data_IF_683003740850
#
_entry.id   IF_683003740850
#
_cell.length_a   1.000
_cell.length_b   1.000
_cell.length_c   1.000
_cell.angle_alpha   90.00
_cell.angle_beta   90.00
_cell.angle_gamma   90.00
#
_symmetry.space_group_name_H-M   'P 1'
#
loop_
_entity.id
_entity.type
_entity.pdbx_description
1 polymer ?
#
# COMPACT_ATOMS: atom_id res chain seq x y z
N UNK A 1 -33.57 23.78 67.26
CA UNK A 1 -33.06 25.12 66.45
C UNK A 1 -33.30 24.20 65.28
N UNK A 2 -34.94 24.15 64.35
CA UNK A 2 -34.98 23.69 63.37
C UNK A 2 -34.69 24.74 61.92
N UNK A 3 -34.45 23.88 60.75
CA UNK A 3 -33.90 24.58 59.67
C UNK A 3 -34.16 23.00 58.46
N UNK A 4 -35.36 22.37 58.04
CA UNK A 4 -35.83 22.76 56.37
C UNK A 4 -35.82 23.51 55.87
N UNK A 5 -35.36 23.10 54.42
CA UNK A 5 -36.73 22.75 53.87
C UNK A 5 -36.39 22.02 52.24
N UNK A 6 -37.14 20.89 51.79
CA UNK A 6 -36.59 20.77 50.02
C UNK A 6 -37.26 21.71 48.83
N UNK A 7 -36.43 21.32 47.94
CA UNK A 7 -37.04 21.73 46.80
C UNK A 7 -37.00 20.78 45.93
N UNK A 8 -38.02 19.71 45.39
CA UNK A 8 -38.10 19.00 44.17
C UNK A 8 -38.30 20.20 42.78
N UNK A 9 -38.01 20.03 41.57
CA UNK A 9 -38.50 20.33 40.42
C UNK A 9 -38.53 18.83 39.39
N UNK A 10 -39.21 18.32 39.14
CA UNK A 10 -39.63 17.27 38.13
C UNK A 10 -39.43 18.00 36.76
N UNK A 11 -38.40 17.20 35.72
CA UNK A 11 -38.60 17.24 34.31
C UNK A 11 -39.33 15.99 34.08
N UNK A 12 -40.45 15.96 33.61
CA UNK A 12 -41.14 14.68 32.56
C UNK A 12 -40.74 15.39 31.15
N UNK A 13 -39.73 14.10 30.51
CA UNK A 13 -40.23 13.95 29.37
C UNK A 13 -39.97 12.43 29.20
N UNK A 14 -41.02 12.08 28.67
CA UNK A 14 -42.02 11.26 27.57
C UNK A 14 -41.49 11.22 26.43
N UNK A 15 -40.92 9.51 26.07
CA UNK A 15 -40.77 9.43 24.46
C UNK A 15 -39.49 8.56 24.19
N UNK A 16 -39.47 7.02 24.66
CA UNK A 16 -39.62 5.84 23.46
C UNK A 16 -38.58 5.57 23.36
N UNK A 17 -37.92 4.17 24.16
CA UNK A 17 -37.40 2.82 23.15
C UNK A 17 -35.98 3.21 22.26
N UNK A 18 -35.24 2.91 22.92
CA UNK A 18 -33.59 1.98 22.40
C UNK A 18 -33.28 1.02 22.87
N UNK A 19 -33.32 -0.06 23.14
CA UNK A 19 -32.72 -1.59 23.84
C UNK A 19 -31.48 -0.75 23.54
N UNK A 20 -30.33 -1.05 24.81
CA UNK A 20 -29.12 -0.97 24.33
C UNK A 20 -29.09 -2.65 25.35
N UNK A 21 -28.57 -3.18 25.48
CA UNK A 21 -28.18 -4.51 26.29
C UNK A 21 -26.09 -3.72 26.25
N UNK A 22 -26.40 -3.69 27.70
CA UNK A 22 -25.36 -3.49 28.49
C UNK A 22 -24.54 -4.75 29.32
N UNK A 23 -23.76 -5.44 28.18
CA UNK A 23 -22.66 -6.34 28.54
C UNK A 23 -21.94 -6.05 29.42
N UNK A 24 -21.16 -6.51 30.50
CA UNK A 24 -20.45 -6.28 31.42
C UNK A 24 -18.95 -6.21 31.05
N UNK A 25 -18.28 -4.92 31.40
CA UNK A 25 -16.95 -4.73 31.69
C UNK A 25 -16.59 -5.07 32.68
N UNK A 26 -15.40 -5.95 33.10
CA UNK A 26 -14.47 -6.06 33.84
C UNK A 26 -13.29 -5.50 33.34
N UNK A 27 -13.05 -4.18 34.23
CA UNK A 27 -11.30 -3.38 34.11
C UNK A 27 -10.75 -4.51 34.61
N UNK A 28 -9.21 -4.80 34.08
CA UNK A 28 -8.30 -4.78 34.61
C UNK A 28 -7.73 -3.73 33.09
N UNK A 29 -6.46 -2.95 34.16
CA UNK A 29 -5.82 -2.17 33.75
C UNK A 29 -5.06 -2.51 31.75
N UNK A 30 -5.53 -1.60 30.70
CA UNK A 30 -4.95 -1.73 29.78
C UNK A 30 -6.37 -1.14 28.82
N UNK A 31 -5.27 0.19 28.00
CA UNK A 31 -6.76 1.13 27.39
C UNK A 31 -6.98 0.38 26.19
N UNK A 32 -8.74 0.15 26.49
CA UNK A 32 -9.43 -0.62 25.17
C UNK A 32 -9.68 0.76 24.35
N UNK A 33 -9.03 1.39 23.74
CA UNK A 33 -9.45 2.14 23.04
C UNK A 33 -10.72 1.56 21.82
N UNK A 34 -12.25 1.90 22.07
CA UNK A 34 -13.08 1.76 21.40
C UNK A 34 -13.39 2.49 20.07
N UNK A 35 -13.26 1.65 19.02
CA UNK A 35 -13.51 1.51 17.71
C UNK A 35 -15.15 1.49 17.42
N UNK A 36 -15.54 3.07 17.06
CA UNK A 36 -16.96 2.86 16.93
C UNK A 36 -17.31 3.34 15.39
N UNK A 37 -16.88 2.86 14.49
CA UNK A 37 -16.91 3.05 13.32
C UNK A 37 -18.50 3.10 13.19
N UNK A 38 -19.27 4.30 12.86
CA UNK A 38 -20.36 4.86 12.51
C UNK A 38 -20.25 4.93 10.60
N UNK A 39 -20.86 4.09 10.30
CA UNK A 39 -21.61 4.60 8.70
C UNK A 39 -22.28 5.21 8.46
N UNK A 40 -21.38 6.70 7.66
CA UNK A 40 -22.26 7.55 7.27
C UNK A 40 -22.99 7.52 5.92
N UNK A 41 -24.42 7.72 5.70
CA UNK A 41 -24.83 6.99 4.29
C UNK A 41 -24.97 8.68 3.42
N UNK A 42 -24.45 8.68 2.52
CA UNK A 42 -24.10 9.53 1.33
C UNK A 42 -25.29 11.11 1.35
N UNK A 43 -24.80 12.04 1.60
CA UNK A 43 -25.63 13.42 1.56
C UNK A 43 -25.01 14.21 0.18
N UNK A 44 -26.01 14.52 -0.52
CA UNK A 44 -25.52 15.72 -1.48
C UNK A 44 -24.36 16.75 -0.89
N UNK A 45 -23.20 17.10 -1.13
CA UNK A 45 -22.15 17.85 -0.61
C UNK A 45 -21.07 17.18 0.43
N UNK A 46 -21.75 15.95 0.23
CA UNK A 46 -20.30 14.96 1.04
C UNK A 46 -18.97 14.77 -0.16
N UNK A 47 -17.63 14.78 0.67
CA UNK A 47 -16.43 14.51 -0.49
C UNK A 47 -16.63 12.84 -1.12
N UNK A 48 -15.62 12.89 -2.31
CA UNK A 48 -15.97 11.83 -3.31
C UNK A 48 -14.97 10.93 -2.93
N UNK A 49 -14.59 10.84 -1.90
CA UNK A 49 -13.80 9.18 -0.85
C UNK A 49 -14.60 9.70 0.10
N UNK A 50 -15.36 8.22 0.48
CA UNK A 50 -16.11 8.20 1.65
C UNK A 50 -15.00 7.13 2.54
N UNK A 51 -14.97 7.87 4.15
CA UNK A 51 -14.08 7.14 4.95
C UNK A 51 -14.62 6.05 5.50
N UNK A 52 -13.85 4.87 5.51
CA UNK A 52 -13.94 3.59 6.08
C UNK A 52 -13.42 3.29 7.76
N UNK A 53 -12.47 3.70 7.97
CA UNK A 53 -11.75 3.51 9.57
C UNK A 53 -10.66 4.05 9.51
N UNK A 54 -10.47 4.88 10.90
CA UNK A 54 -8.85 5.11 11.16
C UNK A 54 -8.42 3.96 11.87
N UNK A 55 -6.96 3.58 11.26
CA UNK A 55 -6.17 2.21 12.15
C UNK A 55 -5.24 3.80 12.85
N UNK A 56 -4.94 3.81 14.21
CA UNK A 56 -3.73 4.14 14.86
C UNK A 56 -2.82 3.87 14.12
N UNK A 57 -2.46 2.93 12.65
CA UNK A 57 -1.39 2.65 12.23
C UNK A 57 -1.54 3.02 10.74
N UNK A 58 -0.23 3.31 10.13
CA UNK A 58 -0.35 3.41 8.77
C UNK A 58 -0.58 1.97 7.71
N UNK A 59 -1.49 3.09 7.03
CA UNK A 59 -2.06 1.53 5.87
C UNK A 59 -0.57 1.37 4.27
N UNK A 60 0.02 0.19 4.48
CA UNK A 60 0.68 0.37 3.45
C UNK A 60 1.00 -0.14 2.20
N UNK A 61 0.28 -1.50 2.12
CA UNK A 61 -0.43 -2.08 1.10
C UNK A 61 -1.70 -2.98 0.90
N UNK A 62 -1.89 -2.99 0.35
CA UNK A 62 -3.61 -3.46 0.03
C UNK A 62 -3.61 -4.38 -1.09
N UNK A 63 -4.40 -5.79 -1.03
CA UNK A 63 -4.92 -6.62 -2.14
C UNK A 63 -6.41 -7.13 -1.92
N UNK A 64 -6.45 -7.52 -3.45
CA UNK A 64 -7.89 -8.09 -3.21
C UNK A 64 -7.60 -9.89 -3.53
N UNK A 65 -8.44 -10.58 -2.75
CA UNK A 65 -8.55 -11.85 -2.72
C UNK A 65 -9.59 -12.18 -4.09
N UNK A 66 -9.44 -13.99 -4.58
CA UNK A 66 -10.06 -14.23 -5.67
C UNK A 66 -11.62 -13.77 -5.29
N UNK A 67 -12.12 -13.94 -4.06
CA UNK A 67 -13.21 -14.14 -3.05
C UNK A 67 -13.99 -12.73 -2.79
N UNK A 68 -13.17 -11.07 -3.15
CA UNK A 68 -13.17 -10.09 -3.07
C UNK A 68 -13.47 -10.16 -2.04
N UNK A 69 -12.89 -10.40 -0.98
CA UNK A 69 -11.83 -9.50 0.13
C UNK A 69 -10.77 -8.79 -0.01
N UNK A 70 -10.76 -7.70 0.45
CA UNK A 70 -10.19 -6.46 0.47
C UNK A 70 -8.64 -6.53 1.90
N UNK A 71 -7.99 -7.32 1.91
CA UNK A 71 -6.48 -7.05 2.48
C UNK A 71 -6.09 -5.94 2.69
N UNK A 72 -5.68 -5.57 3.97
CA UNK A 72 -4.61 -4.39 4.12
C UNK A 72 -3.41 -4.53 5.01
N UNK A 73 -2.22 -4.19 4.67
CA UNK A 73 -1.35 -4.65 5.69
C UNK A 73 -0.79 -3.09 6.54
N UNK A 74 -0.69 -3.15 7.61
CA UNK A 74 -0.84 -2.18 8.46
C UNK A 74 0.42 -1.84 9.69
N UNK A 75 0.54 -1.03 10.13
CA UNK A 75 1.40 -0.78 11.29
C UNK A 75 1.02 -1.48 12.89
N UNK A 76 -0.55 -2.58 12.56
CA UNK A 76 -1.15 -3.06 13.21
C UNK A 76 -1.38 -4.56 12.66
N UNK A 77 -0.70 -5.22 11.96
CA UNK A 77 -0.45 -6.48 11.26
C UNK A 77 -1.39 -6.45 9.88
N UNK A 78 -2.14 -7.46 9.69
CA UNK A 78 -3.10 -7.68 8.87
C UNK A 78 -4.40 -7.72 9.10
N UNK A 79 -5.34 -6.84 7.93
CA UNK A 79 -6.48 -6.58 8.24
C UNK A 79 -7.58 -6.70 7.13
N UNK A 80 -9.33 -6.94 6.99
CA UNK A 80 -9.84 -7.43 6.26
C UNK A 80 -10.97 -6.11 6.56
N UNK A 81 -11.20 -6.00 5.03
CA UNK A 81 -12.74 -5.27 4.68
C UNK A 81 -13.86 -6.06 4.91
N UNK A 82 -15.30 -5.71 5.66
CA UNK A 82 -16.12 -6.76 5.89
C UNK A 82 -16.70 -6.91 4.46
N UNK A 83 -17.28 -7.61 3.47
CA UNK A 83 -17.76 -7.85 2.75
C UNK A 83 -18.83 -6.72 2.24
N UNK A 84 -19.74 -5.95 3.27
CA UNK A 84 -20.07 -4.61 2.59
C UNK A 84 -19.77 -3.39 2.87
N UNK A 85 -18.57 -3.44 2.55
CA UNK A 85 -16.77 -2.20 2.32
C UNK A 85 -17.16 -1.57 3.59
N UNK A 86 -17.65 -1.61 4.87
CA UNK A 86 -18.08 -0.48 5.66
C UNK A 86 -17.17 -0.82 7.36
N UNK A 87 -16.59 -1.92 6.92
CA UNK A 87 -15.80 -2.59 8.81
C UNK A 87 -14.84 -2.82 8.22
N UNK A 88 -13.69 -2.58 9.43
CA UNK A 88 -12.47 -3.23 9.73
C UNK A 88 -12.34 -4.19 10.85
N UNK A 89 -11.79 -4.99 10.04
CA UNK A 89 -11.14 -6.26 11.41
C UNK A 89 -9.92 -6.66 11.45
N UNK A 90 -9.60 -7.47 12.23
CA UNK A 90 -8.33 -7.94 12.37
C UNK A 90 -8.45 -8.94 11.78
N UNK A 91 -7.54 -9.29 10.58
CA UNK A 91 -7.60 -10.62 9.80
C UNK A 91 -6.99 -11.59 10.61
N UNK A 92 -7.44 -12.34 11.83
CA UNK A 92 -7.16 -12.94 12.67
C UNK A 92 -6.11 -14.55 12.71
N UNK A 93 -5.17 -14.84 13.18
CA UNK A 93 -4.72 -16.14 13.74
C UNK A 93 -3.02 -15.76 14.05
N UNK A 94 -3.24 -17.49 14.78
CA UNK A 94 -1.97 -17.13 15.32
C UNK A 94 -0.70 -16.75 14.84
N UNK A 95 0.66 -16.55 15.27
CA UNK A 95 1.93 -16.46 14.68
C UNK A 95 2.44 -15.37 13.91
N UNK A 96 1.36 -14.58 13.55
CA UNK A 96 2.11 -13.12 12.96
C UNK A 96 2.04 -12.20 14.32
N UNK A 97 3.48 -11.93 14.67
CA UNK A 97 4.01 -10.80 15.61
C UNK A 97 2.65 -10.17 15.22
N UNK A 98 1.89 -9.78 16.20
CA UNK A 98 0.81 -8.64 15.71
C UNK A 98 1.91 -7.10 16.72
N UNK A 99 2.57 -7.68 17.89
CA UNK A 99 2.58 -5.97 18.93
C UNK A 99 3.80 -6.22 18.90
N UNK A 100 4.99 -7.12 18.71
CA UNK A 100 6.28 -7.06 19.43
C UNK A 100 7.36 -7.81 18.65
N UNK A 101 7.78 -7.33 17.39
CA UNK A 101 8.85 -7.09 17.15
C UNK A 101 10.20 -7.01 17.92
N UNK A 102 10.15 -7.21 19.56
CA UNK A 102 11.24 -6.83 20.13
C UNK A 102 12.06 -7.87 20.15
N UNK A 103 13.28 -7.58 20.24
CA UNK A 103 14.65 -8.71 20.13
C UNK A 103 14.45 -8.76 21.37
N UNK A 104 15.07 -10.18 22.34
CA UNK A 104 15.20 -10.41 23.42
C UNK A 104 16.63 -9.62 23.90
N UNK A 105 16.58 -8.48 24.63
CA UNK A 105 17.64 -8.08 25.29
C UNK A 105 17.36 -7.04 24.90
N UNK A 106 16.88 -6.35 23.74
CA UNK A 106 16.74 -4.54 24.00
C UNK A 106 15.68 -4.23 23.99
N UNK A 107 15.91 -2.52 24.37
CA UNK A 107 14.81 -1.53 24.87
C UNK A 107 13.81 -1.84 23.99
N UNK A 108 12.44 -2.34 24.36
CA UNK A 108 11.42 -2.00 23.36
C UNK A 108 10.86 -0.56 23.29
N UNK A 109 11.34 0.48 23.58
CA UNK A 109 11.36 1.88 23.54
C UNK A 109 12.28 2.64 22.44
N UNK A 110 13.53 1.57 21.56
CA UNK A 110 14.50 1.75 20.53
C UNK A 110 13.59 1.25 19.45
N UNK A 111 13.01 -0.43 19.02
CA UNK A 111 12.28 -0.59 18.12
C UNK A 111 10.92 0.11 17.99
N UNK A 112 10.57 0.36 16.91
CA UNK A 112 9.76 1.55 16.18
C UNK A 112 8.41 0.15 15.95
N UNK A 113 7.28 0.91 15.52
CA UNK A 113 5.76 -0.60 15.59
C UNK A 113 6.74 -1.47 14.64
N UNK A 114 6.20 -2.71 14.40
CA UNK A 114 6.37 -3.39 13.11
C UNK A 114 5.20 -3.00 12.04
N UNK A 115 5.12 -3.74 10.87
CA UNK A 115 4.25 -2.70 9.56
C UNK A 115 4.42 -4.06 8.34
N UNK A 116 3.66 -3.94 7.95
CA UNK A 116 3.40 -4.73 6.63
C UNK A 116 3.26 -3.79 5.36
N UNK A 117 4.76 -3.67 4.65
CA UNK A 117 5.14 -2.68 3.77
C UNK A 117 4.12 -3.51 2.58
N UNK A 118 4.50 -4.82 2.09
CA UNK A 118 4.22 -5.34 0.82
C UNK A 118 3.07 -6.75 1.90
N UNK A 119 2.27 -6.80 0.98
CA UNK A 119 1.30 -8.68 0.69
C UNK A 119 0.82 -8.89 -0.66
N UNK A 120 1.09 -9.83 -0.94
CA UNK A 120 0.53 -10.31 -1.60
C UNK A 120 -0.45 -11.52 -1.54
N UNK A 121 -1.41 -12.36 -2.75
CA UNK A 121 -2.43 -13.32 -2.30
C UNK A 121 -1.97 -13.94 -3.92
N UNK A 122 -1.96 -15.41 -3.87
CA UNK A 122 -1.66 -15.89 -5.20
C UNK A 122 -3.33 -16.91 -5.97
N UNK A 123 -3.42 -17.29 -6.69
CA UNK A 123 -4.34 -17.64 -7.33
C UNK A 123 -5.07 -18.87 -5.99
N UNK A 124 -4.45 -19.82 -5.33
CA UNK A 124 -5.01 -20.50 -4.26
C UNK A 124 -5.92 -19.97 -2.88
N UNK A 125 -5.36 -18.56 -3.22
CA UNK A 125 -5.88 -17.72 -1.93
C UNK A 125 -4.67 -17.84 -0.94
N UNK A 126 -3.48 -18.32 -1.31
CA UNK A 126 -2.55 -18.57 -0.11
C UNK A 126 -2.20 -17.12 0.19
N UNK A 127 -1.75 -16.25 1.44
CA UNK A 127 -1.28 -14.69 1.66
C UNK A 127 0.14 -14.67 1.72
N UNK A 128 0.95 -14.17 1.12
CA UNK A 128 2.60 -13.36 1.86
C UNK A 128 2.16 -12.29 1.82
N UNK A 129 3.36 -12.26 3.24
CA UNK A 129 2.96 -10.69 4.16
C UNK A 129 4.72 -10.12 4.25
N UNK A 130 5.54 -9.59 4.06
CA UNK A 130 6.64 -8.92 4.63
C UNK A 130 6.04 -8.30 6.17
N UNK A 131 7.27 -8.81 7.09
CA UNK A 131 6.66 -7.80 7.98
C UNK A 131 8.19 -7.48 8.28
N UNK A 132 8.31 -6.11 8.76
CA UNK A 132 9.40 -5.34 8.69
C UNK A 132 9.05 -4.24 9.96
N UNK A 133 9.81 -3.42 10.16
CA UNK A 133 10.02 -2.72 11.34
C UNK A 133 11.60 -1.87 11.69
N UNK A 134 11.86 -0.25 11.63
CA UNK A 134 12.56 0.38 11.32
C UNK A 134 13.64 0.50 12.66
N UNK A 135 13.71 -0.62 13.31
CA UNK A 135 14.87 -1.48 14.02
C UNK A 135 15.33 -2.51 13.45
N UNK A 136 14.25 -3.21 12.80
CA UNK A 136 14.95 -4.29 12.51
C UNK A 136 14.92 -5.69 11.06
N UNK A 137 15.56 -6.10 10.69
CA UNK A 137 15.31 -6.97 9.09
C UNK A 137 14.06 -7.36 9.00
N UNK A 138 13.56 -7.14 7.72
CA UNK A 138 12.56 -7.59 7.28
C UNK A 138 12.47 -8.96 7.51
N UNK A 139 11.10 -9.99 7.33
CA UNK A 139 11.10 -10.99 7.35
C UNK A 139 9.68 -11.53 6.54
N UNK A 140 9.39 -12.82 5.76
CA UNK A 140 8.21 -13.28 4.87
C UNK A 140 7.58 -14.32 5.89
N UNK A 141 6.08 -13.89 5.51
CA UNK A 141 5.14 -15.11 6.43
C UNK A 141 4.31 -15.17 5.14
N UNK A 142 3.55 -16.04 5.49
CA UNK A 142 2.56 -16.97 4.60
C UNK A 142 1.31 -17.38 5.56
N UNK A 143 0.31 -17.25 5.16
CA UNK A 143 -0.98 -17.70 5.64
C UNK A 143 -1.79 -18.96 4.37
N UNK A 144 -1.22 -20.35 4.11
CA UNK A 144 -2.24 -20.95 3.61
C UNK A 144 -4.00 -20.64 3.60
N UNK A 145 -4.23 -21.36 2.57
CA UNK A 145 -5.72 -21.31 2.23
C UNK A 145 -6.38 -22.48 3.15
N UNK A 146 -7.16 -21.92 3.84
CA UNK A 146 -8.15 -23.01 5.15
C UNK A 146 -7.08 -22.63 6.01
N UNK A 147 -5.95 -22.03 6.26
CA UNK A 147 -4.99 -21.94 7.50
C UNK A 147 -5.80 -21.22 8.36
N UNK A 148 -4.80 -21.23 9.47
CA UNK A 148 -5.58 -20.55 10.74
C UNK A 148 -4.61 -19.90 11.44
N UNK A 149 -3.29 -19.70 11.12
CA UNK A 149 -1.94 -19.57 11.66
C UNK A 149 -1.15 -18.97 10.44
N UNK A 150 -0.41 -18.13 11.18
CA UNK A 150 0.20 -17.21 10.11
C UNK A 150 1.82 -18.11 10.60
N UNK A 151 2.64 -18.41 9.41
CA UNK A 151 4.17 -18.85 10.00
C UNK A 151 5.37 -18.53 8.75
N UNK A 152 6.10 -18.48 9.04
CA UNK A 152 7.32 -18.08 8.62
C UNK A 152 7.67 -18.76 7.21
N UNK A 153 8.25 -18.23 6.05
CA UNK A 153 7.91 -19.08 4.74
C UNK A 153 9.32 -20.24 4.83
N UNK A 154 9.20 -21.36 5.29
CA UNK A 154 10.56 -21.87 5.45
C UNK A 154 11.51 -22.30 4.48
N UNK A 155 11.64 -21.57 3.35
CA UNK A 155 13.05 -21.78 2.81
C UNK A 155 13.66 -20.01 2.95
N UNK A 156 12.59 -18.80 3.39
CA UNK A 156 13.01 -17.70 3.48
C UNK A 156 14.54 -17.54 4.14
N UNK A 157 14.98 -18.34 5.05
CA UNK A 157 16.41 -17.95 5.97
C UNK A 157 17.39 -18.00 4.92
N UNK A 158 17.20 -19.03 3.40
CA UNK A 158 17.89 -19.33 2.57
C UNK A 158 18.50 -18.16 1.48
N UNK A 159 17.52 -16.94 1.11
CA UNK A 159 17.89 -15.71 1.10
C UNK A 159 18.56 -14.63 1.50
N UNK A 160 18.69 -15.37 2.97
CA UNK A 160 19.49 -14.19 3.80
C UNK A 160 21.02 -14.75 3.86
N UNK A 161 21.61 -13.81 3.34
CA UNK A 161 23.31 -14.11 3.92
C UNK A 161 24.49 -13.61 4.92
N UNK A 162 23.37 -12.38 5.76
CA UNK A 162 23.61 -12.20 7.20
C UNK A 162 22.54 -12.29 7.81
N UNK A 163 22.54 -11.50 9.58
CA UNK A 163 21.34 -11.41 10.10
C UNK A 163 21.16 -9.84 9.72
N UNK A 164 21.79 -9.21 9.05
CA UNK A 164 21.71 -7.23 8.56
C UNK A 164 20.48 -7.36 7.21
N UNK A 165 20.41 -8.90 6.43
CA UNK A 165 19.76 -8.95 5.21
C UNK A 165 18.15 -8.77 5.90
N UNK A 166 17.31 -7.72 4.81
CA UNK A 166 16.02 -7.56 5.12
C UNK A 166 15.37 -7.74 4.03
N UNK A 167 14.05 -8.51 4.17
CA UNK A 167 12.95 -8.78 2.90
C UNK A 167 12.58 -7.91 2.65
N UNK A 168 12.49 -7.09 1.46
CA UNK A 168 11.82 -5.98 1.67
C UNK A 168 9.70 -6.27 0.73
N UNK A 169 10.33 -6.45 -0.51
CA UNK A 169 8.76 -6.51 -1.37
C UNK A 169 8.62 -8.34 -1.70
N UNK A 170 7.34 -8.48 -1.76
CA UNK A 170 7.32 -9.96 -2.35
C UNK A 170 5.95 -9.42 -3.68
N UNK A 171 6.15 -10.18 -4.56
CA UNK A 171 5.23 -10.29 -5.88
C UNK A 171 5.18 -11.81 -6.45
N UNK A 172 3.80 -12.17 -6.87
CA UNK A 172 3.49 -13.36 -7.19
C UNK A 172 3.16 -13.36 -8.62
N UNK A 173 3.58 -13.75 -9.87
CA UNK A 173 3.40 -14.09 -10.71
C UNK A 173 1.87 -14.69 -10.66
N UNK A 174 1.50 -14.84 -12.49
CA UNK A 174 0.31 -15.67 -12.79
C UNK A 174 0.49 -17.22 -12.37
N UNK A 175 1.04 -17.78 -12.75
CA UNK A 175 1.61 -19.26 -12.47
C UNK A 175 1.94 -19.45 -11.13
N UNK A 176 1.93 -19.23 -10.16
CA UNK A 176 2.54 -18.62 -8.71
C UNK A 176 3.88 -18.88 -8.47
N UNK A 177 4.72 -18.29 -8.89
CA UNK A 177 6.28 -18.03 -8.68
C UNK A 177 6.12 -16.87 -7.92
N UNK A 178 6.66 -16.90 -6.74
CA UNK A 178 6.80 -15.88 -5.69
C UNK A 178 8.06 -15.26 -6.56
N UNK A 179 8.30 -14.11 -6.50
CA UNK A 179 9.55 -12.93 -6.39
C UNK A 179 9.54 -12.21 -4.83
N UNK A 180 10.70 -11.72 -4.00
CA UNK A 180 11.27 -11.13 -3.61
C UNK A 180 12.37 -10.58 -3.40
N UNK A 181 12.43 -8.99 -2.62
CA UNK A 181 13.50 -8.55 -2.82
C UNK A 181 14.22 -8.56 -1.26
N UNK A 182 15.27 -8.33 -1.22
CA UNK A 182 16.35 -8.86 -0.51
C UNK A 182 17.48 -7.46 -0.38
N UNK A 183 17.34 -6.61 0.55
CA UNK A 183 18.71 -5.30 0.76
C UNK A 183 18.93 -5.40 2.31
N UNK A 184 19.89 -4.85 2.31
CA UNK A 184 20.85 -4.49 3.16
C UNK A 184 19.84 -3.61 4.39
N UNK A 185 19.66 -3.92 5.44
CA UNK A 185 18.65 -3.08 6.50
C UNK A 185 19.16 -1.64 6.97
N UNK A 186 21.17 -1.89 6.55
CA UNK A 186 21.17 -0.16 6.86
C UNK A 186 21.74 0.50 5.43
N UNK A 187 21.07 0.02 4.34
CA UNK A 187 21.64 0.53 2.84
C UNK A 187 23.53 0.13 2.86
N UNK A 188 23.20 -1.62 2.78
CA UNK A 188 24.55 -1.97 2.77
C UNK A 188 24.45 -2.41 0.95
N UNK A 189 25.65 -3.23 0.37
CA UNK A 189 26.01 -2.91 -1.25
C UNK A 189 25.10 -4.45 -2.28
N UNK A 190 24.18 -4.43 -1.05
CA UNK A 190 23.12 -5.63 -1.11
C UNK A 190 21.72 -5.34 -1.48
N UNK A 191 21.31 -5.58 -3.49
CA UNK A 191 19.97 -5.26 -4.06
C UNK A 191 19.78 -6.45 -4.18
N UNK A 192 18.93 -7.46 -4.10
CA UNK A 192 18.75 -8.91 -4.45
C UNK A 192 17.40 -9.48 -4.73
N UNK A 193 17.47 -10.14 -5.64
CA UNK A 193 16.20 -10.56 -6.04
C UNK A 193 16.03 -12.42 -6.28
N UNK A 194 15.38 -12.55 -5.44
CA UNK A 194 14.96 -14.39 -4.94
C UNK A 194 14.05 -14.70 -5.93
N UNK A 195 13.86 -15.79 -6.36
CA UNK A 195 12.69 -16.34 -7.00
C UNK A 195 12.29 -18.08 -6.36
N UNK A 196 10.83 -18.27 -6.25
CA UNK A 196 10.66 -19.83 -5.71
C UNK A 196 9.44 -19.94 -6.89
N UNK A 197 9.90 -21.21 -6.92
CA UNK A 197 8.43 -22.09 -7.75
C UNK A 197 7.73 -22.34 -6.91
N UNK A 198 8.09 -23.12 -5.74
CA UNK A 198 7.65 -24.16 -4.92
C UNK A 198 6.65 -23.75 -4.00
N UNK A 199 6.19 -22.14 -4.04
CA UNK A 199 5.65 -21.44 -2.73
C UNK A 199 6.47 -21.31 -1.91
N UNK A 200 7.60 -21.00 -1.46
CA UNK A 200 8.86 -20.23 -0.86
C UNK A 200 9.42 -21.36 -0.35
N UNK A 201 9.47 -22.96 -0.80
CA UNK A 201 10.26 -24.21 -0.60
C UNK A 201 11.68 -23.65 -0.58
N UNK A 202 11.97 -23.71 -1.72
CA UNK A 202 13.32 -23.11 -1.93
C UNK A 202 13.34 -21.76 -3.03
N UNK A 203 14.70 -21.16 -2.93
CA UNK A 203 14.79 -19.93 -3.26
C UNK A 203 16.17 -19.67 -4.11
N UNK A 204 15.99 -19.38 -6.08
CA UNK A 204 17.58 -18.57 -6.06
C UNK A 204 17.65 -17.75 -6.03
N UNK A 205 18.37 -17.19 -6.08
CA UNK A 205 18.50 -15.36 -6.45
C UNK A 205 18.85 -15.27 -7.74
N UNK A 206 18.28 -14.77 -8.60
CA UNK A 206 17.98 -14.00 -10.01
C UNK A 206 17.95 -12.63 -10.49
N UNK A 207 18.56 -12.06 -9.44
CA UNK A 207 19.45 -10.70 -9.56
C UNK A 207 20.52 -10.99 -8.52
N UNK A 208 21.55 -9.76 -8.30
CA UNK A 208 22.25 -9.27 -7.59
C UNK A 208 22.51 -7.82 -8.65
N UNK A 209 21.41 -6.93 -8.06
CA UNK A 209 21.78 -5.56 -8.54
C UNK A 209 22.55 -4.54 -7.75
N UNK A 210 23.17 -5.37 -7.15
CA UNK A 210 24.18 -4.61 -6.12
C UNK A 210 25.80 -4.54 -6.36
N UNK A 211 26.32 -3.58 -5.62
CA UNK A 211 28.05 -3.36 -6.22
C UNK A 211 28.78 -1.81 -5.22
N UNK A 212 27.77 -1.19 -5.26
CA UNK A 212 27.94 -0.10 -4.40
C UNK A 212 27.25 0.08 -3.14
N UNK A 213 27.39 0.88 -1.85
CA UNK A 213 26.73 0.86 -1.07
C UNK A 213 25.63 1.86 -1.44
N UNK A 214 24.18 1.96 -0.29
CA UNK A 214 23.25 2.53 -0.91
C UNK A 214 22.47 2.49 -1.71
N UNK A 215 22.16 1.33 -2.40
CA UNK A 215 21.37 0.69 -3.75
C UNK A 215 20.15 0.36 -2.91
N UNK A 216 19.02 0.50 -3.53
CA UNK A 216 17.46 0.25 -3.27
C UNK A 216 16.80 -0.36 -3.71
N UNK A 217 15.86 -1.17 -3.78
CA UNK A 217 14.63 -1.75 -4.71
C UNK A 217 13.27 -1.19 -4.26
N UNK A 218 12.96 -0.07 -4.51
CA UNK A 218 11.85 0.40 -4.06
C UNK A 218 10.77 0.28 -4.51
N UNK A 219 10.35 -0.65 -5.76
CA UNK A 219 9.25 -0.95 -6.13
C UNK A 219 9.34 -2.28 -6.93
N UNK A 220 8.38 -3.30 -6.79
CA UNK A 220 8.26 -4.59 -7.22
C UNK A 220 7.00 -4.97 -7.97
N UNK A 221 7.06 -5.38 -9.11
CA UNK A 221 5.52 -5.47 -9.71
C UNK A 221 5.84 -6.79 -10.93
N UNK A 222 4.76 -7.72 -10.78
CA UNK A 222 4.62 -8.39 -12.18
C UNK A 222 3.39 -8.51 -13.18
N UNK A 223 3.80 -8.44 -14.41
CA UNK A 223 2.90 -8.22 -15.52
C UNK A 223 2.02 -9.63 -15.37
N UNK A 224 0.60 -9.01 -15.97
CA UNK A 224 0.02 -10.56 -16.07
C UNK A 224 0.25 -11.95 -17.08
N UNK A 225 1.38 -11.07 -17.66
CA UNK A 225 2.27 -11.93 -18.66
C UNK A 225 3.51 -12.42 -18.33
N UNK A 226 3.60 -12.55 -16.67
CA UNK A 226 4.95 -12.76 -16.23
C UNK A 226 6.15 -12.00 -16.26
N UNK A 227 6.47 -10.86 -17.18
CA UNK A 227 7.18 -10.06 -16.44
C UNK A 227 7.49 -9.31 -15.09
N UNK A 228 8.22 -9.51 -14.88
CA UNK A 228 9.03 -9.11 -13.37
C UNK A 228 9.62 -7.87 -13.45
N UNK A 229 9.13 -6.23 -13.16
CA UNK A 229 9.11 -5.05 -13.08
C UNK A 229 10.25 -4.69 -11.49
N UNK A 230 11.01 -3.98 -11.70
CA UNK A 230 11.55 -3.34 -10.85
C UNK A 230 12.48 -1.98 -10.47
N UNK A 231 12.00 -1.16 -9.46
CA UNK A 231 12.34 -0.06 -9.79
C UNK A 231 13.00 0.12 -8.51
N UNK A 232 14.16 0.97 -8.68
CA UNK A 232 15.44 1.03 -7.62
C UNK A 232 16.35 1.89 -7.80
N UNK A 233 17.67 2.12 -7.42
CA UNK A 233 18.43 3.17 -7.52
C UNK A 233 19.56 3.23 -6.04
N UNK A 234 20.22 4.52 -6.52
CA UNK A 234 21.08 4.72 -5.67
C UNK A 234 21.11 6.11 -4.95
N UNK A 235 20.49 5.89 -3.65
CA UNK A 235 19.78 6.59 -2.57
C UNK A 235 20.28 8.19 -2.85
N UNK A 236 19.80 9.05 -3.27
CA UNK A 236 20.56 10.77 -3.83
C UNK A 236 21.80 10.35 -4.79
N UNK A 237 20.95 9.13 -5.70
CA UNK A 237 21.84 9.31 -7.04
C UNK A 237 20.60 9.13 -7.88
N UNK A 238 21.59 8.12 -9.07
CA UNK A 238 20.63 7.59 -10.08
C UNK A 238 19.83 6.45 -9.86
N UNK A 239 18.60 6.33 -10.13
CA UNK A 239 17.19 5.32 -10.26
C UNK A 239 17.65 4.74 -11.38
N UNK A 240 17.21 3.57 -11.09
CA UNK A 240 17.33 2.62 -12.63
C UNK A 240 15.48 2.18 -12.14
N UNK A 241 15.25 1.58 -14.15
CA UNK A 241 13.74 0.40 -13.80
C UNK A 241 14.89 -0.64 -14.73
N UNK A 242 13.92 -1.74 -14.03
CA UNK A 242 14.68 -2.87 -14.48
C UNK A 242 13.80 -4.24 -14.64
N UNK A 243 13.52 -4.93 -16.42
CA UNK A 243 12.53 -5.22 -16.68
C UNK A 243 13.16 -7.23 -16.38
N UNK A 244 12.98 -8.25 -16.44
CA UNK A 244 12.67 -9.24 -17.11
C UNK A 244 11.63 -9.86 -17.53
N UNK A 245 11.69 -11.16 -18.67
CA UNK A 245 10.57 -11.98 -18.95
C UNK A 245 10.69 -13.14 -19.11
N UNK A 246 11.89 -13.86 -18.71
CA UNK A 246 12.68 -14.98 -18.42
C UNK A 246 12.91 -15.64 -17.04
N UNK A 247 11.96 -14.92 -15.50
CA UNK A 247 11.99 -15.39 -14.90
C UNK A 247 12.83 -14.98 -13.85
N UNK A 248 13.82 -13.93 -14.54
CA UNK A 248 14.70 -13.09 -13.96
C UNK A 248 16.15 -13.75 -14.55
N UNK A 249 16.17 -14.48 -15.24
CA UNK A 249 17.33 -15.49 -15.86
C UNK A 249 18.17 -13.94 -16.45
N UNK A 250 17.54 -12.83 -17.29
CA UNK A 250 18.08 -11.96 -17.53
C UNK A 250 17.23 -10.39 -17.60
N UNK A 251 17.83 -9.44 -17.27
CA UNK A 251 17.35 -8.20 -16.80
C UNK A 251 17.34 -7.19 -17.97
N UNK A 252 16.49 -6.36 -18.66
CA UNK A 252 16.81 -4.96 -18.88
C UNK A 252 16.36 -3.43 -18.44
N UNK A 253 17.54 -2.47 -18.47
CA UNK A 253 16.96 -1.27 -17.71
C UNK A 253 16.20 -0.85 -19.10
N UNK A 254 14.96 -0.30 -18.44
CA UNK A 254 14.18 0.56 -18.90
C UNK A 254 14.17 2.05 -18.52
N UNK A 255 13.97 2.98 -19.32
CA UNK A 255 14.54 4.36 -18.82
C UNK A 255 13.11 4.95 -19.19
N UNK A 256 12.91 5.73 -18.15
CA UNK A 256 11.32 6.86 -18.47
C UNK A 256 11.79 8.02 -18.79
N UNK A 257 11.90 8.02 -20.24
CA UNK A 257 12.87 9.44 -20.63
C UNK A 257 11.80 9.84 -21.91
N UNK A 258 10.95 11.30 -22.13
CA UNK A 258 10.11 11.43 -23.08
C UNK A 258 11.47 12.01 -23.97
N UNK A 259 10.78 11.65 -25.44
CA UNK A 259 11.93 11.38 -26.55
C UNK A 259 12.50 13.11 -26.87
N UNK A 260 12.16 13.58 -26.13
CA UNK A 260 12.85 15.38 -26.35
C UNK A 260 13.70 15.49 -25.19
N UNK A 261 14.11 14.80 -24.65
CA UNK A 261 15.08 14.77 -23.53
C UNK A 261 16.50 13.67 -23.92
N UNK A 262 16.94 14.84 -24.90
CA UNK A 262 18.44 14.23 -25.53
C UNK A 262 19.66 14.46 -24.48
N UNK A 263 20.31 13.76 -24.35
CA UNK A 263 21.14 13.63 -23.02
C UNK A 263 21.52 14.05 -21.81
N UNK A 264 20.06 12.64 -20.96
CA UNK A 264 20.59 12.30 -19.71
C UNK A 264 20.81 10.84 -18.99
N UNK A 265 21.39 10.77 -18.44
CA UNK A 265 21.88 9.04 -17.96
C UNK A 265 21.56 8.47 -16.76
N UNK A 266 20.42 9.74 -15.92
CA UNK A 266 19.66 9.39 -14.58
C UNK A 266 18.39 8.87 -15.05
N UNK A 267 17.94 8.24 -14.40
CA UNK A 267 16.36 7.24 -14.57
C UNK A 267 15.57 8.40 -13.49
N UNK A 268 14.32 8.26 -13.36
CA UNK A 268 13.31 8.49 -12.15
C UNK A 268 13.03 7.56 -11.28
N UNK A 269 13.00 8.01 -10.15
CA UNK A 269 12.49 7.18 -9.04
C UNK A 269 11.27 6.45 -9.60
N UNK A 270 11.15 5.11 -9.72
CA UNK A 270 9.63 4.47 -10.16
C UNK A 270 9.19 3.94 -9.01
N UNK A 271 7.81 5.02 -8.50
CA UNK A 271 7.05 4.30 -7.17
C UNK A 271 6.34 2.78 -7.12
N UNK A 272 5.61 3.09 -8.15
CA UNK A 272 4.69 1.86 -8.28
C UNK A 272 4.17 1.66 -9.75
N UNK A 273 3.49 0.59 -10.35
CA UNK A 273 3.25 -0.40 -11.62
C UNK A 273 1.87 -0.61 -11.38
N UNK A 274 1.60 -0.24 -12.84
CA UNK A 274 -0.22 -0.55 -13.07
C UNK A 274 0.18 -1.10 -14.08
N UNK A 275 -0.77 -2.89 -14.68
CA UNK A 275 -0.70 -2.96 -16.04
C UNK A 275 -2.23 -3.35 -16.38
N UNK A 276 -2.36 -3.05 -17.90
CA UNK A 276 -3.29 -3.01 -18.43
C UNK A 276 -3.54 -4.70 -19.20
N UNK A 277 -4.45 -5.46 -19.39
CA UNK A 277 -4.57 -6.67 -19.99
C UNK A 277 -4.63 -7.24 -21.53
N UNK A 278 -3.94 -5.76 -22.01
CA UNK A 278 -3.40 -5.98 -23.48
C UNK A 278 -1.85 -5.87 -23.36
N UNK A 279 -1.32 -5.85 -22.54
CA UNK A 279 0.41 -5.51 -22.50
C UNK A 279 0.85 -3.68 -21.91
N UNK A 280 -0.18 -3.26 -21.79
CA UNK A 280 -0.06 -1.88 -21.58
C UNK A 280 0.61 -1.41 -19.78
N UNK A 281 1.75 -0.55 -19.74
CA UNK A 281 2.50 -0.27 -18.17
C UNK A 281 2.09 1.42 -17.96
N UNK A 282 1.78 1.33 -17.13
CA UNK A 282 1.32 2.80 -15.98
C UNK A 282 2.41 2.63 -14.99
N UNK A 283 3.14 3.63 -14.92
CA UNK A 283 3.63 3.94 -14.11
C UNK A 283 3.75 5.44 -13.07
N UNK A 284 3.94 5.28 -11.72
CA UNK A 284 4.16 6.88 -10.98
C UNK A 284 5.94 6.98 -10.98
N UNK A 285 6.93 8.43 -10.99
CA UNK A 285 7.75 8.31 -11.01
C UNK A 285 8.13 9.65 -10.26
N UNK A 286 9.18 9.68 -9.25
CA UNK A 286 9.50 10.71 -8.46
C UNK A 286 10.61 11.48 -8.74
N UNK A 287 10.62 12.64 -9.10
CA UNK A 287 11.47 13.55 -9.79
C UNK A 287 13.11 13.55 -8.68
N UNK A 288 14.23 13.45 -9.41
CA UNK A 288 15.27 13.52 -9.07
C UNK A 288 15.94 14.81 -8.81
N UNK A 289 15.12 15.93 -9.43
CA UNK A 289 15.65 17.41 -9.37
C UNK A 289 16.67 17.44 -10.55
N UNK A 290 16.42 18.58 -10.93
CA UNK A 290 16.72 19.30 -12.82
C UNK A 290 15.67 18.84 -13.48
N UNK A 291 16.17 18.90 -14.78
CA UNK A 291 14.90 18.61 -15.88
C UNK A 291 14.06 16.83 -16.22
N UNK A 292 13.71 16.64 -14.86
CA UNK A 292 13.62 15.06 -14.62
C UNK A 292 12.00 15.45 -14.23
N UNK A 293 11.07 15.69 -14.32
CA UNK A 293 9.62 16.05 -13.63
C UNK A 293 9.00 14.84 -13.63
N UNK A 294 8.98 14.49 -12.40
CA UNK A 294 7.83 13.35 -11.70
C UNK A 294 6.69 13.54 -12.28
N UNK A 295 5.86 12.63 -12.81
CA UNK A 295 4.73 12.55 -13.59
C UNK A 295 4.37 10.73 -13.75
N UNK A 296 3.25 10.54 -14.32
CA UNK A 296 2.61 9.80 -14.61
C UNK A 296 2.60 9.46 -15.91
N UNK A 297 3.19 7.72 -16.50
CA UNK A 297 3.86 7.61 -17.55
C UNK A 297 3.16 6.80 -18.15
N UNK A 298 3.27 5.95 -19.42
CA UNK A 298 2.88 5.03 -20.03
C UNK A 298 3.45 4.16 -21.37
N UNK A 299 3.29 2.98 -21.13
CA UNK A 299 4.03 2.46 -22.64
C UNK A 299 2.99 1.44 -23.09
N UNK A 300 2.99 0.70 -23.94
CA UNK A 300 2.51 0.09 -24.66
C UNK A 300 3.07 -0.76 -25.86
N UNK A 301 4.62 -1.03 -25.35
CA UNK A 301 5.88 -1.68 -26.20
C UNK A 301 6.70 -2.53 -24.99
N UNK A 302 6.07 -2.70 -23.89
CA UNK A 302 7.33 -3.41 -22.61
C UNK A 302 7.80 -1.99 -21.98
N UNK A 303 7.76 -0.78 -22.36
CA UNK A 303 8.45 0.09 -21.20
C UNK A 303 9.78 0.30 -22.21
N UNK A 304 9.54 0.31 -23.86
CA UNK A 304 10.51 0.92 -24.61
C UNK A 304 10.51 2.44 -24.84
N UNK A 305 9.05 2.29 -25.35
CA UNK A 305 8.96 4.08 -25.48
C UNK A 305 7.91 4.49 -24.56
N UNK A 306 7.99 5.50 -23.77
CA UNK A 306 7.04 6.46 -22.78
C UNK A 306 6.71 7.30 -23.24
N UNK A 307 5.05 7.93 -23.27
CA UNK A 307 4.22 8.75 -23.23
C UNK A 307 3.93 9.13 -21.45
N UNK A 308 4.15 10.57 -21.11
CA UNK A 308 4.11 11.24 -20.12
C UNK A 308 2.55 11.46 -20.10
N UNK A 309 1.70 10.91 -19.20
CA UNK A 309 0.17 11.34 -19.21
C UNK A 309 -0.37 12.41 -18.22
N UNK A 310 1.06 12.69 -17.33
CA UNK A 310 0.54 14.04 -16.67
C UNK A 310 1.79 14.03 -15.65
N UNK A 311 1.93 15.05 -15.54
CA UNK A 311 2.48 16.28 -14.33
C UNK A 311 2.70 16.38 -13.01
N UNK A 312 3.51 16.51 -12.44
CA UNK A 312 3.30 17.07 -10.48
C UNK A 312 4.17 17.70 -10.39
N UNK A 313 3.36 19.01 -10.31
CA UNK A 313 4.00 20.37 -9.97
C UNK A 313 4.78 20.52 -8.55
N UNK A 314 4.69 19.39 -7.72
CA UNK A 314 5.73 19.48 -6.61
C UNK A 314 6.97 18.45 -6.95
N UNK A 315 7.11 17.88 -8.33
CA UNK A 315 8.00 16.88 -8.45
C UNK A 315 8.14 15.62 -7.40
N UNK A 316 7.79 15.78 -6.45
CA UNK A 316 8.26 14.68 -5.34
C UNK A 316 7.28 13.97 -4.25
N UNK A 317 5.71 13.99 -4.94
CA UNK A 317 4.63 13.74 -4.27
C UNK A 317 3.90 12.71 -4.60
N UNK A 318 4.40 12.31 -5.99
CA UNK A 318 3.87 10.86 -6.53
C UNK A 318 3.58 9.81 -5.83
N UNK A 319 2.72 8.82 -5.42
CA UNK A 319 2.38 7.71 -5.22
C UNK A 319 1.99 6.45 -5.55
N UNK A 320 1.21 5.90 -5.30
CA UNK A 320 0.17 4.74 -6.12
C UNK A 320 -0.17 5.25 -7.43
N UNK A 321 -0.34 3.76 -8.03
CA UNK A 321 -0.83 3.77 -9.66
C UNK A 321 -2.24 2.31 -9.24
N UNK A 322 -3.08 3.06 -9.98
CA UNK A 322 -4.57 1.94 -10.01
C UNK A 322 -4.94 1.61 -11.48
N UNK A 323 -5.25 0.98 -11.88
CA UNK A 323 -5.72 0.66 -12.96
C UNK A 323 -6.80 -0.39 -13.33
N UNK A 324 -8.18 -0.08 -14.04
CA UNK A 324 -9.17 -0.62 -14.48
C UNK A 324 -8.91 -1.60 -16.06
N UNK A 325 -9.83 -2.64 -15.87
CA UNK A 325 -9.64 -3.03 -17.40
C UNK A 325 -9.46 -2.06 -18.63
N UNK A 326 -10.73 -1.13 -18.13
CA UNK A 326 -11.05 -0.71 -19.54
C UNK A 326 -10.04 0.96 -19.23
N UNK A 327 -9.10 0.81 -18.80
CA UNK A 327 -7.55 2.05 -19.02
C UNK A 327 -8.24 3.34 -18.04
N UNK A 328 -9.35 3.42 -17.16
CA UNK A 328 -9.38 4.49 -16.30
C UNK A 328 -8.34 4.28 -15.65
N UNK A 329 -7.58 5.37 -15.30
CA UNK A 329 -6.20 5.51 -14.19
C UNK A 329 -6.40 6.47 -12.95
N UNK A 330 -6.22 5.80 -12.01
CA UNK A 330 -5.82 6.62 -10.71
C UNK A 330 -4.55 6.62 -10.40
N UNK A 331 -4.19 7.87 -10.52
CA UNK A 331 -2.88 7.57 -9.37
C UNK A 331 -3.11 9.28 -8.49
N UNK A 332 -1.67 8.70 -7.25
CA UNK A 332 -2.28 9.69 -5.93
C UNK A 332 -0.88 10.79 -5.86
N UNK A 333 -1.35 12.11 -5.61
CA UNK A 333 -0.16 13.11 -5.49
C UNK A 333 -0.60 14.11 -4.47
N UNK A 334 0.58 14.57 -3.64
CA UNK A 334 0.15 15.37 -2.39
C UNK A 334 -1.06 15.25 -1.34
N UNK A 335 -0.92 13.71 -1.22
CA UNK A 335 -2.27 13.59 -0.52
C UNK A 335 -3.49 14.04 -0.89
N UNK A 336 -3.45 14.10 -2.43
CA UNK A 336 -4.46 14.00 -3.30
C UNK A 336 -4.96 12.60 -4.03
N UNK A 337 -5.92 12.56 -4.64
CA UNK A 337 -6.10 11.23 -5.98
C UNK A 337 -6.63 11.91 -6.91
N UNK A 338 -6.27 11.40 -8.34
CA UNK A 338 -6.41 12.18 -9.20
C UNK A 338 -6.84 11.27 -10.00
N UNK A 339 -8.04 11.06 -10.90
CA UNK A 339 -8.05 9.85 -11.80
C UNK A 339 -8.83 9.98 -13.06
N UNK A 340 -8.66 9.72 -14.27
CA UNK A 340 -8.69 9.60 -15.87
C UNK A 340 -9.89 8.58 -15.84
N UNK A 341 -10.61 9.16 -16.62
CA UNK A 341 -11.79 8.61 -17.47
C UNK A 341 -11.55 8.05 -19.14
N UNK A 342 -10.20 8.84 -19.54
CA UNK A 342 -10.11 8.87 -20.53
C UNK A 342 -8.85 8.71 -21.03
N UNK A 343 -8.18 7.75 -20.35
CA UNK A 343 -6.91 6.96 -20.70
C UNK A 343 -5.61 8.11 -20.94
N UNK A 344 -6.10 9.29 -19.59
CA UNK A 344 -4.85 10.27 -19.51
C UNK A 344 -5.52 11.59 -19.87
N UNK A 345 -6.67 11.52 -20.60
CA UNK A 345 -6.85 12.87 -21.56
C UNK A 345 -7.19 14.15 -20.66
N UNK A 346 -7.88 13.68 -19.29
CA UNK A 346 -8.46 14.40 -18.44
C UNK A 346 -8.58 13.78 -16.76
N UNK A 347 -8.65 14.53 -16.18
CA UNK A 347 -8.36 14.13 -14.87
C UNK A 347 -9.43 14.95 -13.78
N UNK A 348 -9.55 14.03 -12.88
CA UNK A 348 -10.67 14.26 -12.08
C UNK A 348 -9.54 14.64 -10.79
N UNK A 349 -9.71 15.46 -9.58
CA UNK A 349 -9.25 15.35 -8.40
C UNK A 349 -10.24 14.55 -7.60
N UNK A 350 -10.08 13.94 -7.06
CA UNK A 350 -10.66 13.72 -6.06
C UNK A 350 -10.76 13.88 -4.37
N UNK A 351 -11.72 14.03 -4.15
CA UNK A 351 -12.05 15.08 -2.54
C UNK A 351 -11.85 14.53 -1.47
N UNK A 352 -10.95 14.25 -0.35
CA UNK A 352 -11.30 13.69 0.72
C UNK A 352 -12.11 14.48 1.55
N UNK A 353 -12.47 14.00 2.96
CA UNK A 353 -13.00 14.82 4.10
C UNK A 353 -12.20 15.36 4.83
N UNK A 354 -12.61 17.24 4.70
CA UNK A 354 -11.79 18.21 5.07
C UNK A 354 -11.06 17.80 6.95
N UNK A 355 -11.91 16.94 7.52
CA UNK A 355 -11.44 16.55 8.96
C UNK A 355 -10.40 15.70 9.23
N UNK A 356 -10.27 14.75 8.20
CA UNK A 356 -9.17 14.36 7.89
C UNK A 356 -9.02 13.53 6.74
N UNK A 357 -8.14 14.96 6.38
CA UNK A 357 -7.21 14.70 4.97
C UNK A 357 -6.15 14.23 5.01
N UNK A 358 -5.98 13.15 4.28
CA UNK A 358 -4.35 12.45 4.16
C UNK A 358 -3.43 13.21 3.96
N UNK A 359 -2.20 12.69 4.45
CA UNK A 359 -0.79 13.42 3.82
C UNK A 359 -0.14 12.42 2.63
N UNK A 360 -0.31 11.42 2.37
CA UNK A 360 -0.03 10.30 1.21
C UNK A 360 -0.54 9.43 1.18
N UNK A 361 -0.62 8.79 0.17
CA UNK A 361 -1.48 7.93 -0.34
C UNK A 361 -0.72 6.87 -0.79
N UNK A 362 -0.40 5.77 0.15
CA UNK A 362 0.61 4.66 -0.18
C UNK A 362 0.11 4.05 -1.23
N UNK A 363 -0.93 3.24 -1.23
CA UNK A 363 -1.74 2.63 -1.90
C UNK A 363 -2.91 2.88 -2.86
N UNK A 364 -3.10 2.13 -3.86
CA UNK A 364 -4.34 2.65 -4.85
C UNK A 364 -4.93 1.35 -5.18
N UNK A 365 -5.90 0.82 -4.71
CA UNK A 365 -6.65 -0.80 -5.81
C UNK A 365 -8.00 0.00 -6.07
N UNK A 366 -8.54 -0.60 -7.51
CA UNK A 366 -9.78 -0.61 -7.61
C UNK A 366 -9.92 -2.16 -7.72
N UNK A 367 -11.47 -2.20 -7.23
CA UNK A 367 -12.30 -3.59 -6.78
C UNK A 367 -12.86 -3.57 -8.12
N UNK A 368 -13.58 -4.78 -7.63
CA UNK A 368 -14.33 -5.99 -9.19
C UNK A 368 -15.37 -5.06 -9.63
N UNK A 369 -16.24 -4.25 -8.42
CA UNK A 369 -17.51 -2.93 -8.94
C UNK A 369 -16.87 -2.14 -9.62
N UNK A 370 -15.37 -1.18 -9.43
CA UNK A 370 -15.23 -0.21 -10.22
C UNK A 370 -14.57 0.96 -9.12
N UNK A 371 -14.83 0.57 -7.98
CA UNK A 371 -15.08 1.26 -6.60
C UNK A 371 -13.49 1.64 -6.44
N UNK A 372 -12.76 2.79 -6.03
CA UNK A 372 -11.57 3.26 -5.99
C UNK A 372 -11.23 3.23 -4.56
N UNK A 373 -10.46 2.48 -3.63
CA UNK A 373 -9.79 2.36 -2.94
C UNK A 373 -8.33 2.91 -2.14
N UNK A 374 -8.12 4.01 -1.05
CA UNK A 374 -7.04 4.60 -0.76
C UNK A 374 -6.69 3.84 0.24
N UNK A 375 -5.37 4.00 0.68
CA UNK A 375 -4.83 3.35 1.37
C UNK A 375 -3.69 4.53 2.34
N UNK A 376 -4.31 5.30 3.52
CA UNK A 376 -3.41 6.47 4.01
C UNK A 376 -1.98 6.32 4.82
N UNK A 377 -1.26 6.87 4.81
CA UNK A 377 -0.40 7.22 6.25
C UNK A 377 -0.42 9.15 6.58
N UNK A 378 0.14 8.91 7.59
CA UNK A 378 0.27 10.20 8.18
C UNK A 378 1.17 10.25 9.21
N UNK A 379 2.39 11.38 8.61
CA UNK A 379 3.77 11.75 9.36
C UNK A 379 3.94 12.35 10.04
N UNK A 380 4.14 12.21 11.23
CA UNK A 380 4.25 13.29 12.60
C UNK A 380 3.92 12.72 14.02
N UNK A 381 4.84 13.34 14.96
CA UNK A 381 4.78 12.74 16.28
C UNK A 381 3.05 13.28 17.23
N UNK A 382 2.19 13.84 16.33
CA UNK A 382 0.96 13.90 17.17
C UNK A 382 -0.11 13.43 16.26
N UNK A 383 0.03 12.56 15.29
CA UNK A 383 -0.30 12.29 13.60
C UNK A 383 -1.03 10.92 14.02
N UNK A 384 -1.68 10.06 15.11
CA UNK A 384 -2.35 9.09 15.48
C UNK A 384 -3.99 8.99 14.18
N UNK A 385 -4.67 10.44 14.16
CA UNK A 385 -5.64 10.74 13.83
C UNK A 385 -6.15 10.95 12.35
N UNK A 386 -5.23 10.64 11.46
CA UNK A 386 -5.14 10.73 9.85
C UNK A 386 -4.84 10.03 8.78
N UNK A 387 -4.70 8.47 9.15
CA UNK A 387 -4.12 7.56 8.62
C UNK A 387 -5.77 6.95 8.85
N UNK A 388 -5.84 6.70 7.18
CA UNK A 388 -7.41 5.37 7.22
C UNK A 388 -7.55 4.86 5.93
N UNK A 389 -8.52 4.20 6.06
CA UNK A 389 -9.11 3.46 4.35
C UNK A 389 -10.06 4.04 4.04
N UNK A 390 -10.18 4.86 2.66
CA UNK A 390 -11.33 4.96 1.62
C UNK A 390 -11.56 4.89 0.87
N UNK A 391 -12.89 4.98 0.63
CA UNK A 391 -13.41 4.03 -0.97
C UNK A 391 -13.75 5.24 -1.57
N UNK A 392 -14.18 5.35 -2.80
CA UNK A 392 -14.87 6.25 -3.76
C UNK A 392 -16.50 6.22 -3.35
N UNK A 393 -17.10 7.04 -3.51
CA UNK A 393 -18.77 7.14 -3.78
C UNK A 393 -19.19 6.50 -4.53
N UNK A 394 -18.35 6.70 -5.99
CA UNK A 394 -19.29 5.95 -7.36
C UNK A 394 -17.60 5.03 -8.12
N UNK A 395 -18.08 4.07 -9.13
CA UNK A 395 -16.94 3.35 -9.63
C UNK A 395 -16.53 4.76 -10.35
N UNK A 396 -15.02 4.10 -10.63
CA UNK A 396 -14.40 5.37 -11.14
C UNK A 396 -14.76 5.52 -12.87
N UNK A 397 -14.80 6.88 -13.33
CA UNK A 397 -15.28 6.82 -14.45
C UNK A 397 -16.90 7.11 -14.78
N UNK A 398 -17.37 6.82 -13.62
CA UNK A 398 -19.05 7.18 -13.57
C UNK A 398 -19.36 8.81 -12.71
N UNK A 399 -19.63 9.36 -13.59
CA UNK A 399 -19.91 10.81 -13.27
C UNK A 399 -19.48 11.65 -12.64
N UNK A 400 -17.72 11.76 -12.74
CA UNK A 400 -17.03 12.01 -12.56
C UNK A 400 -16.84 13.34 -13.66
N UNK A 401 -16.59 14.76 -13.05
CA UNK A 401 -16.35 16.37 -13.66
C UNK A 401 -15.34 16.33 -14.04
N UNK A 402 -14.79 15.41 -14.82
CA UNK A 402 -13.49 15.47 -15.81
C UNK A 402 -13.01 17.18 -15.80
N UNK A 403 -11.64 17.35 -15.98
CA UNK A 403 -10.89 18.55 -15.91
C UNK A 403 -9.85 18.29 -16.90
N UNK A 404 -9.39 19.44 -17.64
CA UNK A 404 -7.87 19.83 -18.42
C UNK A 404 -7.13 19.75 -17.44
N UNK A 405 -5.90 18.75 -17.76
CA UNK A 405 -4.29 19.28 -16.64
C UNK A 405 -4.10 20.45 -16.92
N UNK A 406 -4.18 21.03 -15.89
CA UNK A 406 -3.54 22.39 -16.16
C UNK A 406 -2.10 22.11 -16.45
N UNK A 407 -1.35 22.56 -17.13
CA UNK A 407 0.24 22.49 -17.97
C UNK A 407 1.32 23.32 -16.63
#
# INVERSE_FOLDING_TARGET
>A
MAVQVAARRSLSVTGSLVSMMLSRLLLVSGAVVLFLAAVVPVRAGEPDMAYIGLMGYGLYSMQVTADRQILLGSSGGVWQVSGDGQRLSPFSGLGLPETSCSVAGEPTDETGPCYIPSLVVNSRGDIFAVLSNDSLPGRLYRWLSGGKVWEAVPGASQMLRSDDDSVGLVAVAPDGTLYVTVSFWFRGPRAAVYRSADGGVTWAEVAYLGGDYWETIDSLAVSPEGQVWLGGGKLGSSHWMRVSSDGGATWTTRTVIPETANQLTDSHNTLDYAFDGAGGVYVTTAGGGGDYPAGVYRSFDGGVIWERLASSEANRDLGAVALTADRHICYSAQGSVRCSADDGVSWTVLTFRADYPPTYVKDLLIDSDGHLWAATESRGLSVAANAGLYRSQQPVGAGWPLQPEVE
#
